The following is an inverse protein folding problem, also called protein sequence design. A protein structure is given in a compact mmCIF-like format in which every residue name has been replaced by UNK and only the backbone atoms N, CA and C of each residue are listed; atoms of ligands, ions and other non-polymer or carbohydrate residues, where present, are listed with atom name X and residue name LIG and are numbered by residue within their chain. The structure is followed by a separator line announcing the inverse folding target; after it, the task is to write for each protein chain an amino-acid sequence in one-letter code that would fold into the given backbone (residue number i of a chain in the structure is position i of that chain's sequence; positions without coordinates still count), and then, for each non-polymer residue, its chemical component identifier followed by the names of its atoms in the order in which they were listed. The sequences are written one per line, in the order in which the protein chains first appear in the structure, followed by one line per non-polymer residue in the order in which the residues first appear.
data_IF_687065869358
#
_entry.id   IF_687065869358
#
_cell.length_a   1.000
_cell.length_b   1.000
_cell.length_c   1.000
_cell.angle_alpha   90.00
_cell.angle_beta   90.00
_cell.angle_gamma   90.00
#
_symmetry.space_group_name_H-M   'P 1'
#
loop_
_entity.id
_entity.type
_entity.pdbx_description
1 polymer ?
#
# COMPACT_ATOMS: atom_id res chain seq x y z
N UNK A 1 31.97 20.48 -3.91
CA UNK A 1 31.12 19.47 -2.55
C UNK A 1 30.08 19.98 -1.83
N UNK A 2 30.61 21.36 -2.01
CA UNK A 2 29.13 22.21 -0.82
C UNK A 2 27.83 22.05 -1.38
N UNK A 3 27.80 21.94 -2.53
CA UNK A 3 26.62 21.46 -3.70
C UNK A 3 25.51 20.95 -3.34
N UNK A 4 26.17 19.82 -3.27
CA UNK A 4 25.91 18.19 -3.10
C UNK A 4 25.32 17.83 -1.55
N UNK A 5 26.30 18.36 -0.53
CA UNK A 5 26.07 18.12 0.81
C UNK A 5 24.91 19.19 0.94
N UNK A 6 25.07 20.15 0.63
CA UNK A 6 23.46 21.25 0.66
C UNK A 6 22.42 20.49 0.51
N UNK A 7 22.58 19.74 -1.17
CA UNK A 7 21.25 18.89 -1.84
C UNK A 7 21.22 17.60 -0.81
N UNK A 8 21.53 17.26 -0.21
CA UNK A 8 21.76 15.74 0.81
C UNK A 8 20.89 16.30 1.68
N UNK A 9 21.42 17.70 2.91
CA UNK A 9 20.72 17.63 3.98
C UNK A 9 19.17 18.15 3.31
N UNK A 10 19.42 18.92 2.24
CA UNK A 10 17.94 19.31 2.34
C UNK A 10 16.91 18.09 1.27
N UNK A 11 17.31 17.15 0.71
CA UNK A 11 16.80 16.18 0.67
C UNK A 11 16.14 14.84 1.85
N UNK A 12 17.41 14.96 2.64
CA UNK A 12 17.45 13.82 4.50
C UNK A 12 16.73 14.81 5.57
N UNK A 13 16.01 15.74 4.74
CA UNK A 13 14.65 16.60 6.20
C UNK A 13 14.84 15.44 6.46
N UNK A 14 14.28 15.23 7.95
CA UNK A 14 13.19 13.91 8.74
C UNK A 14 12.56 13.73 7.97
N UNK A 15 11.50 15.00 8.06
CA UNK A 15 9.93 14.70 7.12
C UNK A 15 10.68 14.31 5.80
N UNK A 16 10.80 13.95 5.06
CA UNK A 16 11.28 13.72 3.52
C UNK A 16 11.91 12.31 3.55
N UNK A 17 12.46 12.14 4.41
CA UNK A 17 12.78 10.54 5.11
C UNK A 17 11.41 9.90 5.43
N UNK A 18 10.51 10.69 6.21
CA UNK A 18 9.25 10.16 6.53
C UNK A 18 8.77 9.38 5.28
N UNK A 19 8.77 10.32 4.12
CA UNK A 19 8.25 9.83 2.91
C UNK A 19 8.87 9.17 2.21
N UNK A 20 10.26 9.03 2.15
CA UNK A 20 11.00 7.67 1.61
C UNK A 20 10.82 6.95 2.14
N UNK A 21 10.68 6.96 3.23
CA UNK A 21 10.71 5.69 4.28
C UNK A 21 8.68 4.96 3.93
N UNK A 22 8.56 5.83 3.21
CA UNK A 22 6.72 5.19 3.24
C UNK A 22 6.61 4.46 2.14
N UNK A 23 7.32 5.17 0.97
CA UNK A 23 7.14 4.71 -0.22
C UNK A 23 8.55 3.58 -0.72
N UNK A 24 9.38 3.52 0.30
CA UNK A 24 9.99 2.55 -0.14
C UNK A 24 8.96 0.63 0.93
N UNK A 25 8.33 1.18 1.70
CA UNK A 25 7.41 0.37 2.32
C UNK A 25 6.21 -0.25 1.81
N UNK A 26 5.52 1.21 1.10
CA UNK A 26 4.65 0.93 0.23
C UNK A 26 5.58 -0.21 -1.03
N UNK A 27 6.03 0.18 -1.86
CA UNK A 27 7.18 -0.49 -3.11
C UNK A 27 7.17 -2.16 -2.23
N UNK A 28 7.71 -2.34 -0.86
CA UNK A 28 7.88 -3.73 -0.54
C UNK A 28 6.54 -4.56 0.06
N UNK A 29 5.30 -3.65 0.40
CA UNK A 29 4.29 -4.27 0.53
C UNK A 29 3.52 -4.45 -0.91
N UNK A 30 3.77 -3.96 -2.13
CA UNK A 30 3.13 -4.11 -3.28
C UNK A 30 3.69 -6.02 -4.28
N UNK A 31 5.20 -5.25 -3.58
CA UNK A 31 5.80 -6.30 -3.65
C UNK A 31 5.67 -8.18 -3.25
N UNK A 32 5.74 -7.84 -2.21
CA UNK A 32 5.11 -8.64 -1.53
C UNK A 32 3.62 -9.53 -1.85
N UNK A 33 2.78 -9.11 -1.96
CA UNK A 33 1.65 -9.10 -2.48
C UNK A 33 0.83 -9.66 -3.48
N UNK A 34 2.39 -9.33 -4.65
CA UNK A 34 2.62 -9.74 -6.29
C UNK A 34 3.14 -11.11 -5.95
N UNK A 35 4.02 -11.29 -5.32
CA UNK A 35 4.55 -12.84 -5.32
C UNK A 35 3.68 -13.91 -4.60
N UNK A 36 3.06 -13.23 -3.04
CA UNK A 36 2.03 -14.08 -2.93
C UNK A 36 1.03 -14.69 -3.05
N UNK A 37 0.01 -13.76 -4.09
CA UNK A 37 -0.95 -13.56 -5.06
C UNK A 37 -0.64 -14.74 -5.98
N UNK A 38 0.58 -14.30 -6.94
CA UNK A 38 1.19 -15.24 -7.81
C UNK A 38 1.64 -17.44 -7.36
N UNK A 39 1.69 -17.08 -6.23
CA UNK A 39 2.09 -18.21 -5.38
C UNK A 39 1.13 -19.01 -5.16
N UNK A 40 0.05 -17.93 -4.82
CA UNK A 40 -1.60 -18.84 -4.13
C UNK A 40 -2.40 -19.29 -5.50
N UNK A 41 -1.75 -19.10 -6.80
CA UNK A 41 -2.39 -19.09 -8.35
C UNK A 41 -3.78 -18.34 -8.20
N UNK A 42 -3.91 -17.53 -7.23
CA UNK A 42 -5.19 -16.40 -7.12
C UNK A 42 -4.68 -15.07 -7.50
N UNK A 43 -3.84 -14.73 -8.47
CA UNK A 43 -3.44 -13.49 -9.26
C UNK A 43 -4.80 -13.04 -10.34
N UNK A 44 -5.26 -12.52 -9.72
CA UNK A 44 -5.87 -11.57 -10.48
C UNK A 44 -5.87 -10.01 -10.85
N UNK A 45 -5.33 -9.34 -12.49
CA UNK A 45 -5.21 -7.90 -12.72
C UNK A 45 -6.19 -7.26 -12.07
N UNK A 46 -7.56 -7.54 -11.74
CA UNK A 46 -8.62 -6.21 -11.02
C UNK A 46 -8.23 -6.54 -9.98
N UNK A 47 -7.87 -7.59 -8.99
CA UNK A 47 -7.85 -7.83 -7.68
C UNK A 47 -6.32 -7.12 -6.98
N UNK A 48 -5.49 -7.77 -7.90
CA UNK A 48 -4.07 -7.25 -7.58
C UNK A 48 -4.12 -5.60 -8.08
N UNK A 49 -4.66 -4.84 -8.99
CA UNK A 49 -4.90 -3.26 -9.16
C UNK A 49 -5.98 -2.41 -8.14
N UNK A 50 -6.63 -3.37 -7.30
CA UNK A 50 -7.49 -2.54 -6.04
C UNK A 50 -6.58 -2.78 -4.37
N UNK A 51 -5.41 -4.21 -4.61
CA UNK A 51 -4.52 -4.37 -3.66
C UNK A 51 -3.13 -2.97 -3.73
N UNK A 52 -2.90 -2.49 -4.65
CA UNK A 52 -2.34 -1.35 -5.14
C UNK A 52 -2.62 -0.57 -4.72
N UNK A 53 -3.58 0.60 -5.17
CA UNK A 53 -4.64 1.21 -4.95
C UNK A 53 -4.91 0.97 -3.28
N UNK A 54 -4.93 0.36 -2.72
CA UNK A 54 -5.47 -0.01 -1.24
C UNK A 54 -4.39 0.84 -0.44
N UNK A 55 -3.30 -0.01 -0.94
CA UNK A 55 -1.81 0.08 -0.47
C UNK A 55 -0.96 1.42 0.05
N UNK A 56 -1.25 2.00 -1.89
CA UNK A 56 -1.31 3.46 -1.90
C UNK A 56 -1.90 4.38 -0.78
N UNK A 57 -2.97 4.15 -1.05
CA UNK A 57 -4.22 4.97 -0.32
C UNK A 57 -3.66 4.96 1.19
N UNK A 58 -3.49 3.42 2.02
CA UNK A 58 -3.17 3.43 3.52
C UNK A 58 -1.66 4.70 3.48
N UNK A 59 -0.59 4.09 2.76
CA UNK A 59 0.94 5.38 3.22
C UNK A 59 0.25 6.14 3.36
N UNK A 60 -0.07 7.19 2.06
CA UNK A 60 -0.90 7.82 1.39
C UNK A 60 -1.32 9.02 2.70
N UNK A 61 -2.26 7.63 3.81
CA UNK A 61 -3.14 8.15 4.71
C UNK A 61 -1.91 8.93 5.67
N UNK A 62 -1.27 7.70 6.02
CA UNK A 62 -0.42 7.70 7.17
C UNK A 62 0.46 8.84 7.14
N UNK A 63 0.82 9.45 5.43
CA UNK A 63 1.46 10.14 5.56
C UNK A 63 0.99 11.87 5.54
N UNK A 64 -0.15 11.80 5.03
CA UNK A 64 -1.06 12.88 5.10
C UNK A 64 -0.93 13.30 6.85
N UNK A 65 -1.56 12.46 7.59
CA UNK A 65 -1.72 12.12 9.21
C UNK A 65 -1.10 12.78 9.47
N UNK A 66 0.33 12.37 10.05
CA UNK A 66 1.79 12.89 9.95
C UNK A 66 2.41 14.28 9.56
N UNK A 67 2.05 14.90 8.44
CA UNK A 67 2.49 16.09 7.69
C UNK A 67 1.42 17.40 8.65
N UNK A 68 -0.12 16.83 8.43
CA UNK A 68 -1.07 17.55 9.12
C UNK A 68 -0.94 17.90 10.66
N UNK A 69 -0.15 17.05 11.38
CA UNK A 69 -0.32 16.87 12.86
C UNK A 69 1.24 18.07 13.18
N UNK A 70 2.19 17.53 12.12
CA UNK A 70 3.57 18.99 11.86
C UNK A 70 3.06 19.84 11.85
N UNK A 71 1.81 20.13 10.71
CA UNK A 71 1.37 21.69 10.82
C UNK A 71 0.31 22.52 12.11
N UNK A 72 -0.01 20.95 12.93
CA UNK A 72 -0.79 21.69 13.87
C UNK A 72 -2.18 21.41 13.57
N UNK A 73 -2.60 20.94 12.54
CA UNK A 73 -3.41 20.95 12.08
C UNK A 73 -4.64 19.41 12.21
N UNK A 74 -4.72 19.42 13.68
CA UNK A 74 -5.40 17.86 13.96
C UNK A 74 -6.82 17.88 13.47
N UNK A 75 -7.34 18.97 12.68
CA UNK A 75 -8.66 18.31 12.21
C UNK A 75 -8.90 17.79 11.04
N UNK A 76 -7.62 18.78 9.90
CA UNK A 76 -7.59 18.09 8.39
C UNK A 76 -6.73 16.70 9.09
N UNK A 77 -5.77 16.47 9.97
CA UNK A 77 -5.62 14.82 10.29
C UNK A 77 -6.82 13.85 10.54
N UNK A 78 -7.26 14.29 11.45
CA UNK A 78 -8.60 13.16 11.49
C UNK A 78 -9.80 13.19 10.14
N UNK A 79 -9.77 14.13 9.57
CA UNK A 79 -10.75 13.88 8.19
C UNK A 79 -9.98 13.22 7.48
N UNK A 80 -8.19 13.51 7.05
CA UNK A 80 -7.80 12.73 6.08
C UNK A 80 -8.22 11.08 6.62
N UNK A 81 -7.37 10.72 8.06
CA UNK A 81 -7.95 9.48 8.22
C UNK A 81 -9.13 8.69 8.21
N UNK A 82 -10.50 9.56 8.07
CA UNK A 82 -11.77 9.01 8.06
C UNK A 82 -11.76 8.61 6.35
N UNK A 83 -11.47 9.92 5.72
CA UNK A 83 -11.60 9.31 4.13
C UNK A 83 -10.88 8.99 3.37
N UNK A 84 -9.61 8.95 3.63
CA UNK A 84 -8.42 8.03 3.10
C UNK A 84 -8.17 7.28 3.34
N UNK A 85 -8.38 6.54 5.30
CA UNK A 85 -8.38 5.34 5.46
C UNK A 85 -9.28 4.71 5.18
N UNK A 86 -10.95 5.34 5.07
CA UNK A 86 -12.18 4.86 4.77
C UNK A 86 -12.14 3.98 3.12
N UNK A 87 -11.29 5.03 2.48
CA UNK A 87 -11.15 4.53 1.21
C UNK A 87 -10.52 3.25 0.41
N UNK A 88 -9.47 3.39 1.39
CA UNK A 88 -8.51 2.32 1.48
C UNK A 88 -8.83 0.91 2.02
N UNK A 89 -9.82 0.42 3.28
CA UNK A 89 -10.65 -0.14 3.26
C UNK A 89 -11.67 -0.64 2.05
N UNK A 90 -12.40 0.45 1.79
CA UNK A 90 -12.86 -0.27 0.49
C UNK A 90 -12.30 -0.58 -0.80
N UNK A 91 -11.33 0.16 -1.21
CA UNK A 91 -10.26 -0.91 -2.00
C UNK A 91 -9.63 -2.53 -1.60
N UNK A 92 -9.90 -2.32 0.07
CA UNK A 92 -9.08 -3.97 0.21
C UNK A 92 -10.63 -4.91 0.17
N UNK A 93 -11.35 -4.37 0.52
CA UNK A 93 -12.42 -5.28 0.45
C UNK A 93 -13.40 -5.62 -1.17
N UNK A 94 -13.28 -4.59 -2.09
CA UNK A 94 -13.27 -4.63 -3.68
C UNK A 94 -12.43 -5.92 -3.95
N UNK A 95 -10.74 -5.82 -3.51
CA UNK A 95 -9.79 -6.63 -3.80
C UNK A 95 -10.09 -8.20 -3.55
N UNK A 96 -10.26 -8.34 -2.53
CA UNK A 96 -10.94 -9.58 -2.15
C UNK A 96 -11.72 -10.01 -2.40
N UNK A 97 -13.18 -9.23 -3.22
CA UNK A 97 -14.01 -10.15 -3.70
C UNK A 97 -13.57 -10.62 -5.03
N UNK A 98 -13.13 -9.70 -5.61
CA UNK A 98 -12.05 -9.63 -6.88
C UNK A 98 -11.32 -11.17 -7.35
N UNK A 99 -10.87 -11.41 -6.17
CA UNK A 99 -9.99 -12.37 -5.90
C UNK A 99 -10.38 -13.53 -5.85
N UNK A 100 -9.98 -14.17 -7.13
CA UNK A 100 -10.08 -15.61 -7.75
C UNK A 100 -10.14 -16.56 -6.40
N UNK A 101 -11.51 -17.60 -6.51
CA UNK A 101 -11.66 -18.46 -5.45
C UNK A 101 -10.66 -19.54 -6.16
N UNK A 102 -9.78 -20.53 -4.99
CA UNK A 102 -9.07 -21.67 -5.43
C UNK A 102 -9.72 -22.39 -6.03
N UNK A 103 -9.01 -22.78 -6.87
CA UNK A 103 -9.40 -23.93 -8.30
C UNK A 103 -8.89 -25.32 -6.93
N UNK A 104 -10.11 -25.57 -5.82
CA UNK A 104 -9.56 -27.43 -5.47
C UNK A 104 -9.29 -28.34 -6.69
N UNK A 105 -8.55 -28.54 -7.35
CA UNK A 105 -8.05 -29.61 -8.43
C UNK A 105 -8.32 -31.01 -7.12
N UNK A 106 -10.08 -31.34 -7.85
CA UNK A 106 -9.83 -32.51 -7.57
C UNK A 106 -8.85 -33.35 -8.15
N UNK A 107 -8.49 -34.18 -7.36
CA UNK A 107 -7.46 -35.25 -7.71
C UNK A 107 -8.64 -36.09 -8.03
N UNK A 108 -8.99 -36.22 -9.44
CA UNK A 108 -9.40 -37.75 -9.52
C UNK A 108 -8.98 -38.92 -9.51
N UNK A 109 -8.78 -39.45 -8.33
CA UNK A 109 -8.61 -40.54 -8.48
C UNK A 109 -9.40 -41.50 -8.76
N UNK A 110 -9.24 -41.95 -10.70
CA UNK A 110 -9.66 -43.40 -11.28
C UNK A 110 -8.45 -43.97 -10.91
N UNK A 111 -8.50 -44.68 -10.18
CA UNK A 111 -7.65 -46.23 -10.62
C UNK A 111 -8.52 -47.25 -10.38
N UNK A 112 -9.23 -47.38 -11.15
CA UNK A 112 -9.29 -49.11 -11.75
C UNK A 112 -8.91 -50.00 -11.31
#
# INVERSE_FOLDING_TARGET
MHTIVSLFKWVLGLHQLAWFVAGAVSFAAITYFYKKLKEVGRFNKGSYTFVVLSSLTVAFTILWTYDSYLENEVRAANMGILIFGGLAVVFAIIAHRLAPKKKVSKVTTEHK
#
